data_IF_780986208612
#
_entry.id   IF_780986208612
#
_cell.length_a   1.000
_cell.length_b   1.000
_cell.length_c   1.000
_cell.angle_alpha   90.00
_cell.angle_beta   90.00
_cell.angle_gamma   90.00
#
_symmetry.space_group_name_H-M   'P 1'
#
loop_
_entity.id
_entity.type
_entity.pdbx_description
1 polymer ?
#
# COMPACT_ATOMS: atom_id res chain seq x y z
N UNK A 1 -41.23 29.90 -6.82
CA UNK A 1 -40.99 28.34 -5.79
C UNK A 1 -40.36 27.12 -6.67
N UNK A 2 -40.59 27.01 -7.95
CA UNK A 2 -39.67 26.20 -8.75
C UNK A 2 -38.29 25.99 -9.30
N UNK A 3 -37.74 27.41 -9.73
CA UNK A 3 -36.20 27.51 -9.90
C UNK A 3 -35.85 27.46 -8.20
N UNK A 4 -36.04 27.68 -7.14
CA UNK A 4 -35.79 27.87 -5.50
C UNK A 4 -35.52 26.21 -5.42
N UNK A 5 -36.66 25.65 -5.96
CA UNK A 5 -36.58 23.97 -5.85
C UNK A 5 -35.59 23.37 -7.00
N UNK A 6 -35.42 23.80 -7.83
CA UNK A 6 -34.13 22.92 -8.98
C UNK A 6 -32.92 23.51 -8.06
N UNK A 7 -32.58 24.34 -7.76
CA UNK A 7 -31.41 24.93 -7.00
C UNK A 7 -30.55 24.00 -5.64
N UNK A 8 -32.02 23.91 -4.83
CA UNK A 8 -31.56 23.08 -3.90
C UNK A 8 -31.61 21.59 -4.23
N UNK A 9 -32.20 21.08 -5.40
CA UNK A 9 -32.01 19.50 -5.56
C UNK A 9 -30.65 19.70 -5.99
N UNK A 10 -30.10 20.76 -6.93
CA UNK A 10 -28.37 20.54 -7.18
C UNK A 10 -27.61 20.55 -6.61
N UNK A 11 -27.97 21.59 -5.13
CA UNK A 11 -26.79 21.98 -4.33
C UNK A 11 -26.77 20.72 -3.53
N UNK A 12 -28.14 20.39 -3.12
CA UNK A 12 -27.71 18.77 -2.58
C UNK A 12 -27.09 17.62 -3.17
N UNK A 13 -27.29 17.75 -4.32
CA UNK A 13 -26.16 16.41 -5.50
C UNK A 13 -25.17 16.99 -5.33
N UNK A 14 -24.21 17.88 -5.61
CA UNK A 14 -22.96 18.59 -5.48
C UNK A 14 -22.54 18.51 -4.17
N UNK A 15 -23.07 18.56 -2.86
CA UNK A 15 -22.56 18.07 -1.70
C UNK A 15 -22.20 16.79 -1.28
N UNK A 16 -23.83 16.23 -1.95
CA UNK A 16 -23.24 14.36 -1.81
C UNK A 16 -22.01 14.04 -2.01
N UNK A 17 -21.47 14.24 -3.42
CA UNK A 17 -20.37 13.98 -4.68
C UNK A 17 -19.24 14.53 -3.56
N UNK A 18 -19.33 15.40 -3.18
CA UNK A 18 -18.09 16.37 -2.66
C UNK A 18 -18.07 15.64 -1.48
N UNK A 19 -18.90 15.27 -0.65
CA UNK A 19 -18.85 14.48 0.79
C UNK A 19 -17.95 12.86 0.44
N UNK A 20 -18.51 12.66 -0.98
CA UNK A 20 -17.86 10.90 -1.27
C UNK A 20 -16.72 10.97 -1.51
N UNK A 21 -16.18 12.23 -2.14
CA UNK A 21 -15.03 12.28 -2.46
C UNK A 21 -13.86 13.00 -1.37
N UNK A 22 -14.71 13.00 -0.11
CA UNK A 22 -13.65 13.05 1.33
C UNK A 22 -13.32 11.97 1.60
N UNK A 23 -12.38 11.17 1.33
CA UNK A 23 -11.42 10.18 2.01
C UNK A 23 -11.20 9.36 1.09
N UNK A 24 -11.38 9.66 -0.33
CA UNK A 24 -11.27 8.71 -1.52
C UNK A 24 -9.61 9.07 -1.64
N UNK A 25 -9.16 9.95 -1.72
CA UNK A 25 -7.69 10.24 -1.89
C UNK A 25 -6.89 10.42 -0.75
N UNK A 26 -7.27 10.38 0.48
CA UNK A 26 -6.90 9.33 1.49
C UNK A 26 -6.74 8.39 1.78
N UNK A 27 -7.27 7.37 1.46
CA UNK A 27 -7.88 6.19 1.04
C UNK A 27 -6.65 5.40 0.30
N UNK A 28 -6.79 6.03 -0.87
CA UNK A 28 -5.77 5.91 -1.82
C UNK A 28 -4.29 5.45 -1.63
N UNK A 29 -3.75 6.46 -1.03
CA UNK A 29 -2.36 6.87 -0.38
C UNK A 29 -2.46 6.17 0.72
N UNK A 30 -3.52 5.55 1.73
CA UNK A 30 -3.37 4.90 2.67
C UNK A 30 -3.16 3.38 2.46
N UNK A 31 -3.88 3.10 1.03
CA UNK A 31 -3.97 1.66 0.48
C UNK A 31 -2.69 1.10 -0.37
N UNK A 32 -2.05 2.47 -0.58
CA UNK A 32 -0.94 2.54 -1.37
C UNK A 32 0.08 1.70 -0.18
N UNK A 33 0.63 2.59 1.00
CA UNK A 33 1.21 2.13 1.85
C UNK A 33 1.11 0.78 2.29
N UNK A 34 -0.11 0.34 2.56
CA UNK A 34 -0.51 -1.14 2.92
C UNK A 34 0.02 -2.14 1.80
N UNK A 35 -0.41 -1.65 0.76
CA UNK A 35 0.11 -2.36 -0.47
C UNK A 35 1.58 -2.88 -0.77
N UNK A 36 2.61 -1.90 -0.46
CA UNK A 36 4.15 -1.40 -0.09
C UNK A 36 4.37 -1.97 1.04
N UNK A 37 3.46 -1.75 2.01
CA UNK A 37 4.15 -3.22 3.27
C UNK A 37 4.12 -4.12 3.13
N UNK A 38 2.68 -5.01 2.29
CA UNK A 38 2.66 -6.09 2.04
C UNK A 38 3.90 -6.61 1.04
N UNK A 39 4.50 -6.19 -0.01
CA UNK A 39 4.91 -6.87 -0.76
C UNK A 39 6.86 -6.62 0.32
N UNK A 40 6.70 -5.42 0.84
CA UNK A 40 8.30 -5.68 1.80
C UNK A 40 8.07 -6.91 2.76
N UNK A 41 6.99 -7.07 3.47
CA UNK A 41 6.47 -8.38 3.83
C UNK A 41 6.75 -9.97 3.58
N UNK A 42 6.38 -10.04 2.51
CA UNK A 42 6.64 -11.10 1.48
C UNK A 42 8.31 -10.99 1.10
N UNK A 43 9.01 -9.98 0.65
CA UNK A 43 10.67 -9.62 0.56
C UNK A 43 11.26 -10.13 1.67
N UNK A 44 10.76 -10.28 2.69
CA UNK A 44 11.47 -10.13 3.96
C UNK A 44 11.51 -11.83 4.10
N UNK A 45 10.10 -12.22 4.47
CA UNK A 45 10.03 -13.53 3.92
C UNK A 45 10.74 -14.52 3.13
N UNK A 46 11.30 -14.17 1.90
CA UNK A 46 12.18 -14.35 1.10
C UNK A 46 13.37 -14.33 1.17
N UNK A 47 14.23 -13.05 2.16
CA UNK A 47 15.50 -12.81 2.27
C UNK A 47 15.73 -13.45 3.58
N UNK A 48 14.71 -13.54 4.40
CA UNK A 48 14.92 -14.94 5.83
C UNK A 48 14.51 -16.33 5.72
N UNK A 49 14.43 -16.44 4.39
CA UNK A 49 14.49 -17.66 4.13
C UNK A 49 15.92 -18.92 4.06
N UNK A 50 15.59 -20.15 4.17
CA UNK A 50 16.73 -21.05 4.27
C UNK A 50 17.87 -21.19 3.18
N UNK A 51 16.98 -21.07 2.04
CA UNK A 51 17.95 -20.79 0.62
C UNK A 51 18.99 -19.13 0.87
N UNK A 52 18.36 -18.40 1.24
CA UNK A 52 19.05 -17.31 1.00
C UNK A 52 19.58 -17.01 2.32
N UNK A 53 19.76 -17.40 3.43
CA UNK A 53 20.29 -18.16 4.47
C UNK A 53 21.98 -18.70 4.33
N UNK A 54 21.34 -19.86 3.83
CA UNK A 54 22.63 -20.90 3.02
C UNK A 54 23.15 -19.99 1.62
N UNK A 55 22.64 -19.59 1.10
CA UNK A 55 23.79 -18.55 0.32
C UNK A 55 24.71 -17.87 0.59
N UNK A 56 23.77 -17.05 1.44
CA UNK A 56 25.07 -15.97 1.91
C UNK A 56 26.14 -16.67 3.17
N UNK A 57 25.38 -17.83 4.08
CA UNK A 57 26.63 -18.72 4.39
C UNK A 57 27.54 -19.12 3.47
N UNK A 58 27.72 -19.93 2.69
CA UNK A 58 28.12 -20.07 1.65
C UNK A 58 29.31 -19.15 1.08
N UNK A 59 28.77 -17.91 0.84
CA UNK A 59 29.57 -16.99 0.30
C UNK A 59 30.43 -16.52 1.56
N UNK A 60 29.97 -15.73 2.71
CA UNK A 60 30.98 -15.84 3.87
C UNK A 60 31.68 -16.61 4.35
N UNK A 61 31.83 -18.41 3.91
CA UNK A 61 32.27 -19.03 4.73
C UNK A 61 33.14 -18.92 3.51
N UNK A 62 33.28 -19.01 2.33
CA UNK A 62 34.13 -19.11 1.45
C UNK A 62 35.21 -17.85 1.71
N UNK A 63 34.45 -16.78 1.59
CA UNK A 63 35.69 -15.59 1.68
C UNK A 63 36.46 -15.51 3.26
N UNK A 64 36.00 -16.19 4.65
CA UNK A 64 36.44 -16.63 5.27
C UNK A 64 37.80 -17.72 5.91
N UNK A 65 38.16 -18.79 3.95
CA UNK A 65 38.29 -20.18 4.08
C UNK A 65 37.68 -21.46 5.32
N UNK A 66 36.65 -20.79 5.61
CA UNK A 66 35.97 -22.23 6.26
C UNK A 66 34.39 -22.39 5.09
N UNK A 67 34.72 -24.14 4.85
CA UNK A 67 34.05 -24.93 4.46
C UNK A 67 32.62 -24.95 5.22
N UNK A 68 31.24 -24.17 4.57
CA UNK A 68 30.17 -24.39 5.70
C UNK A 68 29.22 -25.58 4.61
#
# INVERSE_FOLDING_TARGET
>A
MFVRRWLERRVAAVRERACADRGMTTAEYALGTLAACAAAAVLYKVLSGDAVEAALRAVIGKALGVQV
#
